data_IF_416404960358
#
_entry.id   IF_416404960358
#
_cell.length_a   1.000
_cell.length_b   1.000
_cell.length_c   1.000
_cell.angle_alpha   90.00
_cell.angle_beta   90.00
_cell.angle_gamma   90.00
#
_symmetry.space_group_name_H-M   'P 1'
#
loop_
_entity.id
_entity.type
_entity.pdbx_description
1 polymer ?
#
# COMPACT_ATOMS: atom_id res chain seq x y z
N UNK A 1 -12.83 -0.68 2.36
CA UNK A 1 -12.19 -0.01 3.11
C UNK A 1 -10.84 -0.29 3.34
N UNK A 2 -9.59 0.47 3.03
CA UNK A 2 -8.59 0.19 3.57
C UNK A 2 -7.57 -0.45 3.15
N UNK A 3 -7.81 -0.86 1.60
CA UNK A 3 -6.58 -1.44 1.04
C UNK A 3 -6.09 -0.44 0.05
N UNK A 4 -4.92 -0.28 0.01
CA UNK A 4 -4.10 0.78 -0.73
C UNK A 4 -3.45 0.00 -1.29
N UNK A 5 -2.67 0.64 -2.50
CA UNK A 5 -1.75 -0.01 -3.33
C UNK A 5 -1.32 1.54 -4.63
N UNK A 6 -0.27 1.43 -5.31
CA UNK A 6 0.43 2.26 -5.67
C UNK A 6 0.38 1.88 -7.03
N UNK A 7 -0.49 2.73 -7.77
CA UNK A 7 -0.42 2.43 -9.78
C UNK A 7 0.89 2.96 -10.22
N UNK A 8 1.66 2.26 -10.66
CA UNK A 8 2.93 2.06 -11.02
C UNK A 8 3.10 2.26 -12.70
N UNK A 9 1.69 2.30 -13.18
CA UNK A 9 1.68 2.61 -14.24
C UNK A 9 -0.12 3.46 -14.96
N UNK A 10 0.08 3.92 -16.20
CA UNK A 10 -1.49 4.70 -16.26
C UNK A 10 -2.66 3.62 -16.26
N UNK A 11 -3.34 4.27 -15.95
CA UNK A 11 -4.75 2.63 -15.62
C UNK A 11 -5.99 3.86 -15.53
N UNK A 12 -7.12 3.25 -14.97
CA UNK A 12 -8.08 3.75 -14.41
C UNK A 12 -8.47 2.91 -14.01
N UNK A 13 -9.47 3.67 -12.13
CA UNK A 13 -9.77 3.02 -10.89
C UNK A 13 -11.57 3.45 -11.37
N UNK A 14 -12.75 2.71 -10.93
CA UNK A 14 -13.83 2.54 -10.85
C UNK A 14 -14.48 3.51 -9.86
N UNK A 15 -15.46 3.47 -9.48
CA UNK A 15 -16.15 4.59 -9.19
C UNK A 15 -15.81 4.81 -6.89
N UNK A 16 -15.58 3.26 -6.83
CA UNK A 16 -15.18 2.65 -5.72
C UNK A 16 -14.00 2.98 -4.80
N UNK A 17 -13.01 3.74 -5.73
CA UNK A 17 -11.95 3.71 -5.49
C UNK A 17 -11.17 5.11 -5.11
N UNK A 18 -10.87 5.56 -4.50
CA UNK A 18 -10.17 6.71 -4.05
C UNK A 18 -8.61 7.16 -4.46
N UNK A 19 -8.30 8.14 -5.34
CA UNK A 19 -6.88 8.50 -5.77
C UNK A 19 -6.92 9.50 -4.90
N UNK A 20 -5.10 9.78 -4.56
CA UNK A 20 -4.33 10.56 -4.10
C UNK A 20 -3.82 10.85 -4.66
N UNK A 21 -3.26 11.69 -5.97
CA UNK A 21 -2.11 12.04 -6.67
C UNK A 21 -1.38 12.98 -5.90
N UNK A 22 -0.25 12.40 -5.43
CA UNK A 22 0.97 13.47 -4.77
C UNK A 22 1.64 14.70 -5.43
N UNK A 23 1.21 15.98 -5.18
CA UNK A 23 2.34 16.87 -5.73
C UNK A 23 3.78 16.96 -5.90
N UNK A 24 4.63 17.59 -6.68
CA UNK A 24 5.24 16.83 -6.80
C UNK A 24 6.45 17.65 -5.94
N UNK A 25 7.62 17.24 -5.29
CA UNK A 25 8.42 18.14 -4.25
C UNK A 25 7.52 18.64 -2.86
N UNK A 26 6.19 17.97 -2.48
CA UNK A 26 5.16 18.55 -1.49
C UNK A 26 5.02 17.28 -0.71
N UNK A 27 4.40 15.49 -1.36
CA UNK A 27 4.09 14.65 -0.93
C UNK A 27 5.12 13.57 -1.63
N UNK A 28 5.31 12.51 -1.02
CA UNK A 28 6.08 11.47 -1.33
C UNK A 28 4.80 10.10 -1.48
N UNK A 29 4.99 9.32 -2.81
CA UNK A 29 3.78 8.72 -2.91
C UNK A 29 4.11 7.44 -1.83
N UNK A 30 5.34 6.87 -1.49
CA UNK A 30 5.67 5.46 -0.32
C UNK A 30 5.42 6.08 0.61
N UNK A 31 5.70 7.33 0.98
CA UNK A 31 5.58 7.77 2.33
C UNK A 31 4.29 7.71 2.74
N UNK A 32 2.82 8.26 2.08
CA UNK A 32 1.49 7.99 1.98
C UNK A 32 1.23 6.57 2.15
N UNK A 33 2.06 5.62 0.99
CA UNK A 33 1.55 3.97 1.06
C UNK A 33 2.17 3.68 2.43
N UNK A 34 3.20 4.00 2.89
CA UNK A 34 3.39 3.12 4.44
C UNK A 34 2.67 4.33 5.57
N UNK A 35 1.45 5.04 5.21
CA UNK A 35 0.43 5.37 6.51
C UNK A 35 -0.72 4.70 6.02
N UNK A 36 -0.42 3.85 5.44
CA UNK A 36 -2.13 2.73 4.72
C UNK A 36 -2.63 2.39 6.27
N UNK A 37 -2.21 2.23 7.47
CA UNK A 37 -3.07 1.94 8.67
C UNK A 37 -3.98 2.84 9.10
N UNK A 38 -3.25 4.26 9.05
CA UNK A 38 -3.98 5.52 9.44
C UNK A 38 -5.31 6.00 8.23
N UNK A 39 -5.24 5.90 6.66
CA UNK A 39 -5.71 6.15 5.53
C UNK A 39 -7.12 5.10 6.10
N UNK A 40 -6.86 3.56 6.38
CA UNK A 40 -8.02 2.79 6.85
C UNK A 40 -8.86 3.28 8.01
N UNK A 41 -8.05 3.62 8.92
CA UNK A 41 -8.87 3.74 10.41
C UNK A 41 -9.35 5.39 10.14
N UNK A 42 -9.05 6.50 9.53
CA UNK A 42 -9.88 7.35 9.00
C UNK A 42 -11.23 7.05 8.03
N UNK A 43 -10.81 6.22 7.05
CA UNK A 43 -11.82 5.52 6.38
C UNK A 43 -13.04 4.69 6.74
N UNK A 44 -12.87 4.14 7.84
CA UNK A 44 -13.68 3.42 8.73
C UNK A 44 -14.64 4.15 9.74
N UNK A 45 -13.84 5.33 9.88
CA UNK A 45 -14.80 6.39 11.09
C UNK A 45 -15.11 7.34 10.02
N UNK A 46 -14.99 7.61 8.99
CA UNK A 46 -15.80 8.79 8.29
C UNK A 46 -16.78 7.89 7.28
N UNK A 47 -16.49 6.65 6.95
CA UNK A 47 -17.13 6.18 6.55
C UNK A 47 -18.49 5.04 7.06
N UNK A 48 -18.86 5.19 8.73
CA UNK A 48 -19.30 4.66 9.49
C UNK A 48 -20.84 5.03 9.70
N UNK A 49 -20.98 5.71 8.65
CA UNK A 49 -22.70 5.94 8.64
C UNK A 49 -23.30 5.82 7.43
N UNK A 50 -22.80 5.51 6.40
CA UNK A 50 -23.47 4.78 5.31
C UNK A 50 -24.05 3.81 4.96
N UNK A 51 -24.91 3.35 3.95
CA UNK A 51 -25.30 2.25 3.72
C UNK A 51 -24.08 1.39 2.88
N UNK A 52 -22.90 1.98 2.26
CA UNK A 52 -22.01 1.43 1.44
C UNK A 52 -21.14 2.14 2.33
N UNK A 53 -19.85 1.37 2.85
CA UNK A 53 -19.13 1.94 3.38
C UNK A 53 -18.20 2.41 2.32
N UNK A 54 -18.27 3.89 1.77
CA UNK A 54 -17.49 4.47 0.83
C UNK A 54 -16.90 5.53 1.48
N UNK A 55 -15.73 6.09 1.23
CA UNK A 55 -15.00 7.35 1.38
C UNK A 55 -14.77 8.54 0.63
N UNK A 56 -15.87 9.65 0.46
CA UNK A 56 -15.69 10.57 -0.61
C UNK A 56 -15.29 11.49 -0.71
N UNK A 57 -14.39 11.93 -2.15
CA UNK A 57 -13.14 12.83 -2.60
C UNK A 57 -13.20 13.72 -1.35
N UNK A 58 -14.39 14.84 -0.77
CA UNK A 58 -14.34 15.70 -0.17
C UNK A 58 -14.03 15.09 1.45
N UNK A 59 -14.51 13.99 2.18
CA UNK A 59 -13.63 13.59 2.99
C UNK A 59 -12.21 13.19 2.87
N UNK A 60 -12.04 12.19 1.82
CA UNK A 60 -10.36 12.23 1.98
C UNK A 60 -9.69 13.47 2.05
N UNK A 61 -9.90 14.55 1.29
CA UNK A 61 -9.01 15.87 1.39
C UNK A 61 -9.25 16.33 2.50
N UNK A 62 -10.04 16.24 3.73
CA UNK A 62 -10.25 16.76 4.76
C UNK A 62 -9.57 16.13 6.12
N UNK A 63 -8.86 14.51 5.39
CA UNK A 63 -8.13 14.01 6.38
C UNK A 63 -6.75 15.16 6.58
N UNK A 64 -6.65 14.82 8.15
CA UNK A 64 -5.21 15.20 8.53
C UNK A 64 -4.28 13.87 8.73
N UNK A 65 -2.93 14.11 8.19
CA UNK A 65 -1.81 13.39 8.67
C UNK A 65 -0.85 14.25 9.11
N UNK A 66 -0.23 12.98 10.30
CA UNK A 66 1.54 14.04 10.85
C UNK A 66 2.16 13.04 9.95
N UNK A 67 2.76 14.32 9.60
CA UNK A 67 4.15 14.49 8.20
C UNK A 67 5.15 14.65 8.59
N UNK A 68 6.17 14.50 7.89
CA UNK A 68 7.84 15.51 8.56
C UNK A 68 7.38 16.71 7.76
N UNK A 69 8.10 17.60 8.29
CA UNK A 69 8.03 19.34 7.62
C UNK A 69 8.68 19.27 6.08
N UNK A 70 9.74 18.36 5.92
CA UNK A 70 10.71 18.42 4.88
C UNK A 70 10.39 17.26 3.72
N UNK A 71 10.29 17.71 2.84
CA UNK A 71 9.88 16.63 1.65
C UNK A 71 11.24 15.16 1.74
N UNK A 72 12.44 15.91 1.63
CA UNK A 72 13.31 14.75 2.10
C UNK A 72 13.33 13.77 3.11
N UNK A 73 13.01 14.18 4.50
CA UNK A 73 12.60 13.67 5.33
C UNK A 73 11.10 12.08 5.16
N UNK A 74 10.48 12.60 4.30
CA UNK A 74 9.54 11.88 3.48
C UNK A 74 9.97 10.96 2.56
N UNK A 75 10.88 11.46 1.54
CA UNK A 75 10.98 10.56 0.84
C UNK A 75 12.31 10.03 1.38
N UNK A 76 12.49 9.86 2.44
CA UNK A 76 13.91 8.78 3.07
C UNK A 76 13.16 8.08 3.53
N UNK A 77 11.80 8.34 4.54
CA UNK A 77 11.07 7.09 5.04
C UNK A 77 10.17 6.53 4.23
N UNK A 78 10.27 6.86 2.84
CA UNK A 78 9.37 5.94 2.10
C UNK A 78 10.44 5.08 1.47
N UNK A 79 11.47 5.80 0.75
CA UNK A 79 12.31 4.99 0.18
C UNK A 79 12.47 3.45 1.60
N UNK A 80 12.85 3.77 2.37
CA UNK A 80 13.13 2.97 3.34
C UNK A 80 11.99 1.62 3.48
N UNK A 81 10.65 2.10 3.53
CA UNK A 81 9.51 1.16 3.20
C UNK A 81 9.68 0.52 1.65
N UNK A 82 10.03 1.44 0.75
CA UNK A 82 10.22 0.63 -0.62
C UNK A 82 10.65 -0.70 -1.01
N UNK A 83 11.71 -0.01 0.12
CA UNK A 83 13.32 -1.44 0.30
C UNK A 83 12.87 -2.54 1.04
N UNK A 84 11.86 -1.86 2.01
CA UNK A 84 11.48 -3.43 2.96
C UNK A 84 10.39 -4.34 2.03
N UNK A 85 9.85 -3.24 1.36
CA UNK A 85 8.60 -3.94 1.02
C UNK A 85 9.40 -4.72 -0.57
N UNK A 86 10.35 -4.45 -0.79
CA UNK A 86 11.18 -5.17 -1.90
C UNK A 86 11.79 -6.52 -1.33
N UNK A 87 12.74 -6.37 -0.46
CA UNK A 87 13.03 -7.13 0.23
C UNK A 87 12.12 -8.60 0.72
N UNK A 88 10.94 -8.10 1.07
CA UNK A 88 9.92 -9.40 1.71
C UNK A 88 9.39 -10.08 0.27
N UNK A 89 8.88 -9.21 -0.81
CA UNK A 89 8.49 -10.01 -2.00
C UNK A 89 9.71 -10.88 -2.69
N UNK A 90 10.95 -10.27 -2.51
CA UNK A 90 12.12 -11.47 -2.86
C UNK A 90 12.48 -12.83 -1.86
N UNK A 91 11.87 -12.18 -0.73
CA UNK A 91 11.64 -13.47 0.14
C UNK A 91 10.76 -14.44 0.08
N UNK A 92 9.67 -13.86 0.18
CA UNK A 92 8.34 -14.73 -0.58
C UNK A 92 8.42 -15.47 -1.81
N UNK A 93 9.25 -14.75 -2.92
CA UNK A 93 9.71 -15.58 -4.05
C UNK A 93 10.83 -16.91 -3.54
N UNK A 94 11.70 -16.53 -2.89
CA UNK A 94 12.46 -17.74 -2.56
C UNK A 94 12.06 -18.46 -1.71
N UNK A 95 11.05 -18.62 -0.70
CA UNK A 95 9.97 -19.32 -0.15
C UNK A 95 9.38 -20.81 -0.74
N UNK A 96 8.93 -19.86 -2.06
CA UNK A 96 7.66 -20.71 -2.45
C UNK A 96 8.97 -21.12 -3.85
N UNK A 97 10.07 -21.12 -4.25
CA UNK A 97 10.82 -21.68 -5.01
C UNK A 97 11.01 -23.24 -3.98
N UNK A 98 11.57 -22.85 -2.88
CA UNK A 98 12.19 -23.82 -1.52
C UNK A 98 10.99 -24.76 -1.40
N UNK A 99 10.08 -24.29 -1.44
CA UNK A 99 8.38 -25.15 -1.50
C UNK A 99 8.59 -26.12 -2.29
N UNK A 100 8.30 -25.31 -3.50
CA UNK A 100 8.07 -26.18 -5.02
C UNK A 100 9.33 -27.47 -4.68
N UNK A 101 10.34 -27.13 -5.03
CA UNK A 101 11.73 -28.08 -4.60
C UNK A 101 11.27 -28.90 -3.87
N UNK A 102 11.08 -28.73 -2.65
CA UNK A 102 10.84 -29.82 -1.69
C UNK A 102 10.10 -30.68 -1.95
N UNK A 103 8.74 -30.15 -2.70
CA UNK A 103 7.88 -31.04 -3.23
C UNK A 103 7.96 -31.72 -4.01
N UNK A 104 8.94 -31.15 -4.81
CA UNK A 104 9.39 -32.35 -5.75
C UNK A 104 10.35 -33.53 -5.78
N UNK A 105 11.44 -33.22 -4.77
CA UNK A 105 12.11 -34.34 -4.07
C UNK A 105 11.14 -35.15 -3.49
N UNK A 106 10.44 -34.64 -2.51
CA UNK A 106 9.62 -35.50 -1.99
C UNK A 106 8.29 -36.67 -3.38
N UNK A 107 7.98 -36.00 -4.12
CA UNK A 107 7.41 -36.87 -4.82
C UNK A 107 7.84 -37.82 -5.46
N UNK A 108 9.98 -37.31 -5.96
CA UNK A 108 10.40 -38.01 -6.47
C UNK A 108 10.66 -39.32 -5.79
N UNK A 109 10.81 -39.19 -4.35
CA UNK A 109 11.18 -40.11 -2.85
C UNK A 109 10.13 -41.27 -2.99
N UNK A 110 8.82 -41.09 -3.11
CA UNK A 110 8.42 -41.88 -2.57
C UNK A 110 7.71 -42.37 -4.14
N UNK A 111 7.67 -42.51 -5.37
CA UNK A 111 7.53 -43.61 -6.27
C UNK A 111 7.74 -44.46 -6.40
#
# INVERSE_FOLDING_TARGET
IGKTAILSAEGCTNQGFQSIVPHANDLDSYFIFSRTNELKKYGEIVGAGSTFVEVSGKQMAAMTLMMPPKFNEQKTIGDFFKRLDSLLTLHQRKLEMLKNVKQAFLEKMFV
#
